data_IF_548362748583
#
_entry.id   IF_548362748583
#
_cell.length_a   1.000
_cell.length_b   1.000
_cell.length_c   1.000
_cell.angle_alpha   90.00
_cell.angle_beta   90.00
_cell.angle_gamma   90.00
#
_symmetry.space_group_name_H-M   'P 1'
#
loop_
_entity.id
_entity.type
_entity.pdbx_description
1 polymer ?
#
# COMPACT_ATOMS: atom_id res chain seq x y z
N UNK A 1 17.04 9.77 -21.19
CA UNK A 1 17.68 9.63 -20.17
C UNK A 1 17.45 10.17 -18.53
N UNK A 2 16.08 10.07 -18.76
CA UNK A 2 15.52 10.93 -16.97
C UNK A 2 14.88 9.75 -16.36
N UNK A 3 15.20 9.20 -15.31
CA UNK A 3 15.25 8.16 -14.31
C UNK A 3 13.91 8.17 -13.45
N UNK A 4 13.10 7.23 -13.45
CA UNK A 4 11.96 7.14 -11.85
C UNK A 4 12.86 5.56 -11.49
N UNK A 5 12.55 6.25 -9.94
CA UNK A 5 13.09 5.39 -9.07
C UNK A 5 12.02 5.04 -8.33
N UNK A 6 11.80 3.55 -8.24
CA UNK A 6 10.58 2.76 -7.67
C UNK A 6 10.62 2.01 -6.44
N UNK A 7 10.33 2.08 -5.32
CA UNK A 7 10.88 0.76 -4.31
C UNK A 7 10.00 -0.56 -4.92
N UNK A 8 10.59 -1.53 -4.39
CA UNK A 8 10.70 -3.14 -4.94
C UNK A 8 9.13 -3.30 -3.68
N UNK A 9 8.67 -2.19 -3.28
CA UNK A 9 7.83 -3.29 -2.40
C UNK A 9 6.52 -2.41 -3.08
N UNK A 10 6.33 -1.55 -4.12
CA UNK A 10 5.06 -1.37 -4.48
C UNK A 10 4.13 -2.10 -4.70
N UNK A 11 2.76 -1.95 -4.51
CA UNK A 11 1.60 -2.50 -5.16
C UNK A 11 1.54 -2.36 -6.69
N UNK A 12 1.03 -3.38 -7.68
CA UNK A 12 1.35 -3.55 -8.78
C UNK A 12 0.66 -2.09 -9.60
N UNK A 13 -0.62 -1.27 -8.80
CA UNK A 13 -1.02 -0.01 -9.06
C UNK A 13 0.10 1.12 -9.03
N UNK A 14 1.12 1.32 -8.43
CA UNK A 14 2.29 1.80 -8.00
C UNK A 14 3.35 1.51 -9.00
N UNK A 15 3.45 0.81 -9.39
CA UNK A 15 4.27 -0.08 -10.27
C UNK A 15 4.58 0.22 -11.95
N UNK A 16 3.13 -0.48 -12.50
CA UNK A 16 3.08 -0.94 -13.51
C UNK A 16 2.87 0.48 -14.52
N UNK A 17 2.03 1.92 -14.04
CA UNK A 17 2.06 3.12 -14.37
C UNK A 17 3.68 3.60 -14.75
N UNK A 18 4.45 3.55 -13.93
CA UNK A 18 5.77 3.76 -14.03
C UNK A 18 6.51 3.14 -15.05
N UNK A 19 6.51 2.03 -14.93
CA UNK A 19 6.64 0.80 -16.52
C UNK A 19 6.13 1.48 -17.55
N UNK A 20 5.18 1.74 -17.96
CA UNK A 20 4.49 2.68 -19.04
C UNK A 20 4.56 3.87 -19.43
N UNK A 21 5.38 4.84 -18.33
CA UNK A 21 5.58 6.08 -18.91
C UNK A 21 7.34 5.75 -18.72
N UNK A 22 8.08 5.06 -18.45
CA UNK A 22 9.68 4.53 -18.57
C UNK A 22 9.06 3.94 -20.32
N UNK A 23 8.71 3.16 -20.71
CA UNK A 23 8.65 2.54 -22.03
C UNK A 23 8.08 3.49 -22.83
N UNK A 24 6.92 4.94 -22.48
CA UNK A 24 6.86 5.65 -23.60
C UNK A 24 7.85 6.70 -23.69
N UNK A 25 8.47 7.16 -22.70
CA UNK A 25 9.44 8.13 -22.64
C UNK A 25 11.07 8.09 -22.89
N UNK A 26 11.11 6.65 -22.65
CA UNK A 26 12.64 5.76 -22.76
C UNK A 26 13.30 6.27 -21.63
N UNK A 27 12.55 6.78 -20.12
CA UNK A 27 13.47 6.86 -18.94
C UNK A 27 13.39 5.67 -18.19
N UNK A 28 14.38 5.50 -17.34
CA UNK A 28 14.90 4.31 -17.18
C UNK A 28 14.37 4.32 -15.71
N UNK A 29 13.51 2.94 -15.20
CA UNK A 29 13.44 2.19 -14.47
C UNK A 29 14.19 1.85 -13.18
N UNK A 30 14.31 2.48 -12.36
CA UNK A 30 15.72 2.11 -11.28
C UNK A 30 14.64 1.66 -9.63
N UNK A 31 15.32 0.73 -9.09
CA UNK A 31 14.52 -0.21 -7.93
C UNK A 31 15.31 0.32 -6.51
N UNK A 32 14.85 0.83 -5.72
CA UNK A 32 14.90 0.55 -4.16
C UNK A 32 14.59 -0.72 -3.97
N UNK A 33 15.65 -1.51 -3.38
CA UNK A 33 15.70 -2.71 -2.88
C UNK A 33 15.24 -2.42 -1.33
N UNK A 34 14.72 -4.02 -0.71
CA UNK A 34 14.43 -3.80 1.03
C UNK A 34 16.03 -5.32 0.79
N UNK A 35 16.05 -5.59 2.59
CA UNK A 35 16.56 -6.21 2.92
C UNK A 35 15.54 -8.08 3.45
N UNK A 36 15.80 -8.97 3.23
CA UNK A 36 15.02 -9.55 3.78
C UNK A 36 13.98 -9.73 4.56
N UNK A 37 14.49 -9.03 5.55
CA UNK A 37 13.47 -8.47 6.74
C UNK A 37 12.87 -7.40 6.07
N UNK A 38 12.55 -6.60 5.05
CA UNK A 38 11.77 -5.68 4.65
C UNK A 38 12.33 -4.33 4.57
N UNK A 39 13.65 -4.27 5.48
CA UNK A 39 14.31 -2.91 5.91
C UNK A 39 15.03 -2.06 4.84
N UNK A 40 15.22 -0.93 4.76
CA UNK A 40 15.55 -0.45 3.44
C UNK A 40 16.76 0.71 4.33
N UNK A 41 18.03 0.98 3.41
CA UNK A 41 19.22 1.43 3.73
C UNK A 41 18.86 2.77 3.30
N UNK A 42 18.61 3.69 4.09
CA UNK A 42 18.66 5.29 3.57
C UNK A 42 19.61 5.70 2.66
N UNK A 43 20.60 5.04 3.30
CA UNK A 43 22.23 5.43 2.10
C UNK A 43 22.34 5.03 0.70
N UNK A 44 21.57 3.92 1.02
CA UNK A 44 21.41 3.23 -0.19
C UNK A 44 20.84 3.94 -1.78
N UNK A 45 19.50 3.94 -0.91
CA UNK A 45 18.47 5.27 -1.63
C UNK A 45 19.10 6.35 -1.95
N UNK A 46 20.06 7.37 -1.10
CA UNK A 46 20.50 8.28 -1.31
C UNK A 46 21.46 8.47 -2.60
N UNK A 47 22.32 7.24 -2.76
CA UNK A 47 23.27 6.69 -3.64
C UNK A 47 22.08 6.87 -5.21
N UNK A 48 21.12 5.99 -5.34
CA UNK A 48 20.31 5.75 -6.25
C UNK A 48 19.68 7.25 -6.78
N UNK A 49 19.70 8.06 -5.68
CA UNK A 49 19.01 9.51 -6.73
C UNK A 49 19.81 10.28 -6.91
N UNK A 50 20.07 10.20 -8.42
CA UNK A 50 20.76 11.39 -9.16
C UNK A 50 20.56 12.69 -9.18
N UNK A 51 21.00 13.21 -10.42
CA UNK A 51 20.13 14.87 -11.03
C UNK A 51 19.49 14.38 -12.25
N UNK A 52 19.29 13.06 -12.56
CA UNK A 52 18.73 12.46 -13.64
C UNK A 52 17.25 12.05 -12.90
N UNK A 53 17.50 11.59 -12.09
CA UNK A 53 15.80 11.26 -11.50
C UNK A 53 14.80 12.27 -10.96
N UNK A 54 13.52 11.84 -11.72
CA UNK A 54 12.51 13.27 -11.83
C UNK A 54 11.30 12.53 -11.17
N UNK A 55 11.26 11.34 -10.63
CA UNK A 55 10.61 11.19 -9.88
C UNK A 55 11.04 9.90 -9.20
N UNK A 56 10.90 10.05 -7.42
CA UNK A 56 10.60 8.89 -7.01
C UNK A 56 8.95 8.56 -6.08
N UNK A 57 8.89 7.20 -6.02
CA UNK A 57 7.76 6.64 -6.00
C UNK A 57 7.97 5.56 -4.88
N UNK A 58 7.35 5.24 -3.77
CA UNK A 58 7.30 5.15 -2.26
C UNK A 58 5.99 4.78 -1.63
N UNK A 59 5.74 3.30 -1.60
CA UNK A 59 4.13 3.02 -0.61
C UNK A 59 4.89 3.39 0.80
N UNK A 60 4.10 4.30 2.11
CA UNK A 60 4.54 3.93 3.00
C UNK A 60 3.77 3.26 3.90
N UNK A 61 3.83 2.36 3.58
CA UNK A 61 3.57 1.10 4.22
C UNK A 61 3.18 -0.26 3.43
N UNK A 62 3.84 -0.76 3.08
CA UNK A 62 3.66 -2.44 2.64
C UNK A 62 2.42 -3.66 2.94
N UNK A 63 1.71 -3.29 1.44
CA UNK A 63 0.43 -4.35 1.78
C UNK A 63 0.53 -5.98 1.74
N UNK A 64 1.76 -6.26 2.07
CA UNK A 64 2.52 -7.27 2.27
C UNK A 64 3.34 -7.75 3.71
N UNK A 65 4.54 -6.38 3.66
CA UNK A 65 4.93 -6.91 4.79
C UNK A 65 4.56 -6.26 6.13
N UNK A 66 3.49 -5.46 5.94
CA UNK A 66 2.89 -3.73 7.21
C UNK A 66 4.10 -3.21 7.38
N UNK A 67 5.32 -3.63 7.10
CA UNK A 67 6.10 -2.40 7.52
C UNK A 67 5.72 -1.18 6.92
N UNK A 68 6.11 -0.20 7.89
CA UNK A 68 6.26 1.45 7.78
C UNK A 68 7.65 1.64 6.77
N UNK A 69 7.13 2.89 5.77
CA UNK A 69 8.92 2.79 5.33
C UNK A 69 9.02 4.59 5.74
N UNK A 70 10.07 5.21 5.51
CA UNK A 70 11.12 6.67 5.77
C UNK A 70 10.69 7.18 4.92
N UNK A 71 9.45 7.70 4.53
CA UNK A 71 9.22 8.36 3.56
C UNK A 71 9.34 9.78 3.24
N UNK A 72 9.59 10.23 4.66
CA UNK A 72 9.71 11.52 4.96
C UNK A 72 11.53 11.49 4.66
N UNK A 73 12.01 10.98 5.02
CA UNK A 73 13.19 11.37 4.65
C UNK A 73 14.08 10.96 3.39
N UNK A 74 13.45 9.77 2.29
CA UNK A 74 13.42 9.89 1.16
C UNK A 74 12.54 11.34 -0.08
N UNK A 75 11.82 11.48 0.25
CA UNK A 75 11.38 12.80 0.18
C UNK A 75 12.49 14.16 -0.07
N UNK A 76 12.72 14.08 1.07
CA UNK A 76 14.22 15.28 1.28
C UNK A 76 15.17 15.06 0.57
N UNK A 77 15.74 14.02 0.22
CA UNK A 77 16.53 13.54 -0.47
C UNK A 77 15.91 13.28 -1.79
N UNK A 78 15.16 13.11 -2.60
CA UNK A 78 14.53 13.48 -3.99
C UNK A 78 14.34 14.96 -3.81
N UNK A 79 14.08 16.03 -3.25
CA UNK A 79 13.80 17.40 -3.30
C UNK A 79 15.26 17.72 -3.18
N UNK A 80 16.19 17.64 -3.09
CA UNK A 80 17.75 17.95 -2.75
C UNK A 80 18.20 17.62 -4.24
N UNK A 81 17.58 17.00 -4.87
CA UNK A 81 18.01 16.58 -6.37
C UNK A 81 17.11 16.86 -7.17
N UNK A 82 16.08 17.66 -7.24
CA UNK A 82 14.75 18.38 -8.01
C UNK A 82 13.68 17.32 -8.40
N UNK A 83 13.86 15.98 -7.63
CA UNK A 83 12.71 14.73 -8.36
C UNK A 83 11.24 15.24 -6.92
N UNK A 84 10.70 14.55 -7.86
CA UNK A 84 9.18 14.99 -7.48
C UNK A 84 9.16 13.66 -6.52
N UNK A 85 8.07 13.70 -5.18
CA UNK A 85 7.70 12.13 -4.86
C UNK A 85 6.12 12.34 -4.27
N UNK A 86 6.45 10.90 -5.14
CA UNK A 86 4.82 10.24 -5.23
C UNK A 86 4.73 8.73 -3.91
N UNK A 87 3.58 9.32 -3.46
CA UNK A 87 3.64 8.27 -2.06
C UNK A 87 2.09 7.33 -2.31
N UNK A 88 2.62 6.39 -2.11
CA UNK A 88 1.01 5.25 -2.10
C UNK A 88 0.81 5.13 -0.31
N UNK A 89 0.03 6.13 -0.20
CA UNK A 89 -0.69 5.88 1.21
C UNK A 89 -2.31 5.13 1.59
N UNK A 90 -2.08 4.37 0.37
CA UNK A 90 -3.48 3.30 0.49
C UNK A 90 -3.66 1.94 2.06
N UNK A 91 -2.34 2.02 2.30
CA UNK A 91 -2.31 0.96 3.45
C UNK A 91 -1.96 2.23 4.93
N UNK A 92 -1.37 3.12 4.95
CA UNK A 92 -1.50 4.11 5.30
C UNK A 92 -2.54 4.49 6.44
N UNK A 93 -3.27 5.37 5.42
CA UNK A 93 -4.76 6.11 5.66
C UNK A 93 -5.37 5.54 6.44
N UNK A 94 -5.65 4.18 6.61
CA UNK A 94 -6.66 3.45 7.36
C UNK A 94 -5.82 3.53 9.00
N UNK A 95 -4.85 3.10 9.31
CA UNK A 95 -4.14 3.06 10.16
C UNK A 95 -3.48 3.65 11.01
N UNK A 96 -3.21 5.44 10.42
CA UNK A 96 -2.55 6.04 10.68
C UNK A 96 -2.80 7.42 10.29
N UNK A 97 -2.22 8.62 11.64
CA UNK A 97 -3.12 9.98 10.54
C UNK A 97 -1.58 10.20 9.51
N UNK A 98 -2.18 10.93 8.74
CA UNK A 98 -1.11 11.00 7.27
C UNK A 98 -1.26 12.91 7.37
N UNK A 99 -0.02 13.62 7.81
CA UNK A 99 0.17 14.97 7.20
C UNK A 99 0.74 14.82 5.84
N UNK A 100 0.52 14.98 5.06
CA UNK A 100 1.16 15.23 3.35
C UNK A 100 2.55 16.51 3.53
N UNK A 101 1.86 17.36 3.96
CA UNK A 101 3.26 18.45 4.12
C UNK A 101 4.53 18.17 4.88
N UNK A 102 3.81 17.29 5.85
CA UNK A 102 5.42 17.07 7.09
C UNK A 102 5.91 15.55 6.06
N UNK A 103 5.33 14.73 5.71
CA UNK A 103 5.73 13.51 4.96
C UNK A 103 6.69 14.15 3.74
N UNK A 104 6.66 15.73 3.54
CA UNK A 104 7.11 16.08 1.76
C UNK A 104 6.71 15.55 0.84
N UNK A 105 5.06 14.89 0.42
CA UNK A 105 4.58 14.40 -0.61
C UNK A 105 4.19 15.57 -1.68
N UNK A 106 4.67 14.91 -2.39
CA UNK A 106 4.12 15.93 -3.69
C UNK A 106 3.34 15.50 -4.22
N UNK A 107 2.93 14.00 -4.03
CA UNK A 107 1.72 13.55 -4.65
C UNK A 107 1.32 12.45 -3.77
N UNK A 108 -0.04 11.89 -3.29
CA UNK A 108 -0.74 11.39 -1.91
C UNK A 108 -1.76 10.29 -2.43
N UNK A 109 -1.27 9.14 -2.75
CA UNK A 109 -3.10 8.46 -3.26
C UNK A 109 -3.45 7.39 -2.22
N UNK A 110 -4.57 7.30 -2.43
CA UNK A 110 -5.42 6.57 -0.86
C UNK A 110 -6.65 5.86 -1.87
N UNK A 111 -6.59 4.67 -1.20
CA UNK A 111 -8.44 4.01 -1.60
C UNK A 111 -9.21 4.14 -0.89
N UNK A 112 -10.85 4.56 -1.17
CA UNK A 112 -12.06 4.95 -0.17
C UNK A 112 -11.92 3.47 0.74
N UNK A 113 -11.91 2.25 -0.07
CA UNK A 113 -12.58 1.29 0.28
C UNK A 113 -11.64 0.24 1.23
N UNK A 114 -10.36 1.11 1.51
CA UNK A 114 -9.24 0.91 2.66
C UNK A 114 -9.64 1.62 3.78
N UNK A 115 -10.62 2.66 3.78
CA UNK A 115 -10.35 3.87 5.12
C UNK A 115 -12.29 3.56 5.11
N UNK A 116 -12.79 2.49 5.23
CA UNK A 116 -14.15 1.96 5.53
C UNK A 116 -15.28 2.35 4.36
N UNK A 117 -14.76 2.79 3.63
CA UNK A 117 -15.46 3.28 2.41
C UNK A 117 -16.25 3.03 1.50
N UNK A 118 -16.56 3.44 0.42
CA UNK A 118 -17.17 2.74 -0.71
C UNK A 118 -15.94 2.33 -1.36
N UNK A 119 -16.33 1.31 -2.33
CA UNK A 119 -15.67 0.61 -3.90
C UNK A 119 -15.80 1.92 -4.71
N UNK A 120 -14.59 2.15 -5.53
CA UNK A 120 -14.46 2.92 -6.75
C UNK A 120 -14.54 4.57 -6.63
N UNK A 121 -13.96 4.62 -5.04
CA UNK A 121 -13.58 5.53 -5.09
C UNK A 121 -12.18 6.06 -4.12
N UNK A 122 -11.46 7.09 -4.54
CA UNK A 122 -10.20 7.18 -3.43
C UNK A 122 -9.83 8.60 -3.65
N UNK A 123 -8.58 8.97 -3.47
CA UNK A 123 -8.31 10.23 -3.11
C UNK A 123 -6.55 10.58 -4.14
N UNK A 124 -6.32 11.70 -4.69
CA UNK A 124 -4.98 12.19 -4.71
C UNK A 124 -5.09 13.71 -4.07
N UNK A 125 -4.23 13.83 -3.09
CA UNK A 125 -3.61 14.84 -3.38
C UNK A 125 -2.43 15.38 -4.77
N UNK A 126 -2.00 16.46 -4.29
CA UNK A 126 -0.86 16.76 -5.67
C UNK A 126 -0.85 17.94 -4.92
N UNK A 127 0.78 18.67 -5.30
CA UNK A 127 0.95 20.17 -4.87
C UNK A 127 0.51 21.00 -6.07
N UNK A 128 -0.24 21.91 -5.65
CA UNK A 128 -0.84 23.42 -6.91
C UNK A 128 0.09 23.45 -7.90
N UNK A 129 0.99 23.42 -7.58
CA UNK A 129 1.79 24.10 -9.15
C UNK A 129 2.52 22.93 -9.91
N UNK A 130 2.26 21.90 -9.16
CA UNK A 130 2.56 20.31 -10.05
C UNK A 130 1.33 20.53 -10.93
N UNK A 131 0.27 20.10 -10.58
CA UNK A 131 -0.98 20.26 -10.51
C UNK A 131 -1.33 20.63 -12.09
N UNK A 132 -1.33 22.22 -11.62
CA UNK A 132 -1.27 23.15 -12.72
C UNK A 132 -0.59 22.85 -14.14
N UNK A 133 0.78 22.47 -13.70
CA UNK A 133 1.92 22.00 -15.20
C UNK A 133 1.16 20.93 -15.21
N UNK A 134 0.40 19.77 -14.58
CA UNK A 134 0.12 18.80 -15.50
C UNK A 134 -0.85 18.90 -16.34
N UNK A 135 -1.05 18.06 -17.93
CA UNK A 135 -2.04 17.71 -18.25
C UNK A 135 -3.55 17.34 -17.83
N UNK A 136 -4.68 17.15 -18.12
CA UNK A 136 -5.89 16.19 -17.45
C UNK A 136 -5.63 14.74 -17.83
N UNK A 137 -5.78 13.71 -17.36
CA UNK A 137 -5.09 12.39 -17.56
C UNK A 137 -6.91 12.01 -18.52
N UNK A 138 -8.42 12.06 -17.44
CA UNK A 138 -9.28 11.86 -18.34
C UNK A 138 -9.87 13.40 -19.24
N UNK A 139 -11.37 12.79 -20.06
CA UNK A 139 -11.72 14.14 -20.62
C UNK A 139 -12.73 13.99 -20.74
N UNK A 140 -13.73 15.32 -20.73
CA UNK A 140 -15.18 14.85 -20.45
C UNK A 140 -16.07 15.93 -20.22
N UNK A 141 -16.60 16.19 -19.88
CA UNK A 141 -17.73 17.67 -19.18
C UNK A 141 -17.17 17.83 -17.69
N UNK A 142 -17.63 19.18 -17.60
CA UNK A 142 -17.15 19.46 -16.07
C UNK A 142 -15.61 19.97 -16.20
N UNK A 143 -14.58 19.16 -16.67
CA UNK A 143 -13.14 19.43 -16.72
C UNK A 143 -12.94 20.73 -17.72
N UNK A 144 -13.80 21.14 -18.46
CA UNK A 144 -13.35 22.59 -19.26
C UNK A 144 -14.09 23.73 -18.99
N UNK A 145 -13.25 25.15 -19.18
CA UNK A 145 -13.93 26.12 -19.52
C UNK A 145 -14.81 26.32 -20.57
N UNK A 146 -14.54 26.00 -21.75
CA UNK A 146 -14.57 26.12 -23.01
C UNK A 146 -14.21 25.75 -23.93
N UNK A 147 -15.23 24.75 -25.35
CA UNK A 147 -14.30 23.54 -26.02
C UNK A 147 -13.89 24.41 -27.47
N UNK A 148 -13.38 24.81 -28.27
CA UNK A 148 -13.68 24.70 -29.83
C UNK A 148 -13.78 23.43 -30.96
N UNK A 149 -14.22 23.56 -31.83
CA UNK A 149 -13.49 22.61 -33.07
C UNK A 149 -12.23 21.47 -32.46
N UNK A 150 -11.22 22.71 -32.41
CA UNK A 150 -9.55 22.31 -31.83
C UNK A 150 -8.80 22.42 -31.07
N UNK A 151 -9.49 22.83 -29.57
CA UNK A 151 -8.96 22.59 -28.82
C UNK A 151 -9.43 22.98 -27.54
N UNK A 152 -9.39 23.07 -26.18
CA UNK A 152 -10.02 22.84 -25.24
C UNK A 152 -9.48 24.26 -24.09
N UNK A 153 -10.08 25.30 -23.15
CA UNK A 153 -9.46 25.66 -22.01
C UNK A 153 -10.11 24.72 -21.23
N UNK A 154 -9.23 24.59 -20.18
CA UNK A 154 -9.17 23.33 -19.21
C UNK A 154 -9.96 24.09 -17.58
N UNK A 155 -11.04 24.02 -17.02
CA UNK A 155 -11.46 24.57 -16.04
C UNK A 155 -9.91 24.47 -14.65
N UNK A 156 -10.37 25.23 -14.06
CA UNK A 156 -9.76 25.45 -12.92
C UNK A 156 -9.08 23.96 -11.61
N UNK A 157 -8.10 24.02 -10.61
CA UNK A 157 -8.21 22.92 -9.91
C UNK A 157 -9.20 23.40 -9.18
N UNK A 158 -9.59 21.86 -8.42
CA UNK A 158 -9.45 20.79 -8.79
C UNK A 158 -10.22 20.36 -10.41
N UNK A 159 -11.33 20.94 -10.57
CA UNK A 159 -11.54 20.27 -11.88
C UNK A 159 -11.31 20.08 -12.93
N UNK A 160 -10.17 20.81 -13.54
CA UNK A 160 -9.63 19.99 -14.37
C UNK A 160 -9.09 18.54 -14.38
N UNK A 161 -8.78 17.71 -13.62
CA UNK A 161 -8.91 16.36 -13.12
C UNK A 161 -10.44 15.73 -12.95
N UNK A 162 -11.43 16.28 -13.22
CA UNK A 162 -12.38 15.48 -12.28
C UNK A 162 -13.74 15.63 -14.17
N UNK A 163 -13.00 14.51 -14.67
CA UNK A 163 -14.08 14.82 -15.83
C UNK A 163 -15.42 14.09 -15.87
N UNK A 164 -16.78 14.46 -16.35
CA UNK A 164 -17.82 13.93 -16.68
C UNK A 164 -18.56 13.65 -15.02
N UNK A 165 -19.67 13.03 -14.96
CA UNK A 165 -20.61 13.14 -13.72
C UNK A 165 -19.49 12.29 -12.68
N UNK A 166 -19.36 13.54 -11.55
CA UNK A 166 -18.48 12.60 -10.66
C UNK A 166 -19.36 11.62 -9.58
N UNK A 167 -18.61 10.54 -9.16
CA UNK A 167 -19.14 9.41 -8.37
C UNK A 167 -19.43 10.23 -6.46
N UNK A 168 -20.90 11.06 -7.12
CA UNK A 168 -20.79 12.24 -5.35
C UNK A 168 -21.64 11.08 -4.75
N UNK A 169 -22.13 9.77 -4.93
CA UNK A 169 -22.61 9.08 -4.12
C UNK A 169 -21.46 8.14 -3.15
N UNK A 170 -20.02 8.03 -3.91
CA UNK A 170 -18.61 7.82 -3.65
C UNK A 170 -18.23 8.48 -2.32
N UNK A 171 -18.30 9.71 -2.70
CA UNK A 171 -17.92 10.95 -1.99
C UNK A 171 -18.55 10.77 -0.94
N UNK A 172 -19.84 10.94 -0.80
CA UNK A 172 -20.71 11.22 0.88
C UNK A 172 -20.33 9.84 1.38
N UNK A 173 -20.05 8.76 1.06
CA UNK A 173 -19.81 7.16 1.58
C UNK A 173 -18.39 7.07 2.04
N UNK A 174 -17.76 8.17 1.71
CA UNK A 174 -16.50 8.01 2.01
C UNK A 174 -15.86 9.69 2.50
N UNK A 175 -16.86 10.20 2.65
CA UNK A 175 -16.76 11.39 4.20
C UNK A 175 -17.24 11.09 5.38
N UNK A 176 -18.45 10.16 5.09
CA UNK A 176 -19.23 9.49 6.12
C UNK A 176 -17.59 8.29 6.94
N UNK A 177 -16.81 7.51 5.94
CA UNK A 177 -15.97 6.77 6.56
C UNK A 177 -14.69 7.49 7.30
N UNK A 178 -14.61 8.59 6.66
CA UNK A 178 -13.38 10.00 7.15
C UNK A 178 -13.81 10.39 8.81
N UNK A 179 -15.04 10.31 8.44
CA UNK A 179 -15.86 11.04 9.94
C UNK A 179 -15.64 9.66 10.58
N UNK A 180 -15.96 8.70 10.39
CA UNK A 180 -16.18 7.47 11.27
C UNK A 180 -14.80 7.17 12.17
N UNK A 181 -13.72 7.28 10.98
CA UNK A 181 -12.23 7.40 11.17
C UNK A 181 -11.40 8.02 12.49
N UNK A 182 -12.67 8.85 12.19
CA UNK A 182 -11.95 10.20 12.84
C UNK A 182 -12.70 10.53 14.40
N UNK A 183 -13.62 9.82 14.38
CA UNK A 183 -14.40 9.56 15.68
C UNK A 183 -14.06 8.64 16.63
N UNK A 184 -13.61 7.31 15.87
CA UNK A 184 -12.98 6.34 17.21
C UNK A 184 -11.31 7.00 17.27
N UNK A 185 -10.55 7.37 16.69
CA UNK A 185 -9.47 8.09 16.79
C UNK A 185 -8.14 7.04 16.69
N UNK A 186 -7.29 7.91 16.08
CA UNK A 186 -5.95 6.36 15.01
C UNK A 186 -5.25 6.83 16.52
N UNK A 187 -4.91 7.31 17.84
CA UNK A 187 -4.22 6.24 18.71
C UNK A 187 -5.53 4.97 19.05
N UNK A 188 -6.51 4.94 19.24
CA UNK A 188 -6.95 3.97 19.58
C UNK A 188 -6.64 2.75 18.51
N UNK A 189 -7.05 3.42 17.50
CA UNK A 189 -6.67 2.54 16.01
C UNK A 189 -5.40 1.54 16.18
N UNK A 190 -4.54 2.33 16.27
CA UNK A 190 -3.22 2.06 16.42
C UNK A 190 -2.59 1.12 17.51
N UNK A 191 -3.14 1.68 18.76
CA UNK A 191 -3.05 0.69 19.96
C UNK A 191 -3.62 -0.56 19.81
N UNK A 192 -5.15 -0.30 19.44
CA UNK A 192 -5.71 -1.70 19.15
C UNK A 192 -5.18 -2.92 18.11
N UNK A 193 -4.95 -2.57 16.96
CA UNK A 193 -4.13 -2.75 15.68
C UNK A 193 -2.41 -3.50 16.55
N UNK A 194 -1.93 -2.45 16.94
CA UNK A 194 -0.66 -3.12 17.59
C UNK A 194 -0.52 -4.31 18.94
N UNK A 195 -1.81 -4.19 19.35
CA UNK A 195 -2.19 -5.27 20.40
C UNK A 195 -2.33 -6.74 20.16
N UNK A 196 -3.24 -6.60 19.17
CA UNK A 196 -3.69 -7.82 18.16
C UNK A 196 -2.84 -8.18 17.53
N UNK A 197 -1.75 -7.43 16.64
CA UNK A 197 -0.53 -8.11 15.71
C UNK A 197 0.40 -8.75 16.87
N UNK A 198 0.56 -7.79 17.86
CA UNK A 198 1.42 -8.63 19.22
C UNK A 198 1.19 -10.00 19.57
N UNK A 199 0.11 -10.24 19.66
CA UNK A 199 -0.71 -11.39 19.98
C UNK A 199 -0.75 -12.27 19.29
N UNK A 200 -0.84 -12.02 18.04
CA UNK A 200 -1.45 -12.64 16.96
C UNK A 200 0.30 -13.54 16.35
N UNK A 201 1.19 -12.71 16.09
CA UNK A 201 2.41 -12.74 15.38
C UNK A 201 3.43 -13.56 16.98
N UNK A 202 3.23 -13.46 17.89
CA UNK A 202 3.93 -14.26 19.29
C UNK A 202 3.50 -15.71 18.86
N UNK A 203 2.33 -15.94 18.86
CA UNK A 203 1.57 -16.95 18.59
C UNK A 203 2.00 -17.63 17.20
N UNK A 204 1.51 -17.05 16.07
CA UNK A 204 2.28 -17.56 15.13
C UNK A 204 3.65 -17.69 14.87
N UNK A 205 4.36 -17.46 15.13
CA UNK A 205 6.02 -17.51 15.09
C UNK A 205 5.97 -18.66 16.11
N UNK A 206 5.53 -19.21 16.95
CA UNK A 206 5.61 -20.40 17.45
C UNK A 206 4.84 -21.92 17.19
N UNK A 207 3.83 -21.36 16.06
CA UNK A 207 3.38 -22.76 15.35
C UNK A 207 4.95 -23.39 14.67
N UNK A 208 5.01 -24.78 15.03
CA UNK A 208 5.80 -25.28 13.94
C UNK A 208 5.87 -25.20 11.87
N UNK A 209 6.60 -25.31 11.34
CA UNK A 209 6.84 -25.34 10.44
C UNK A 209 6.17 -23.70 9.47
N UNK A 210 5.90 -22.67 10.18
CA UNK A 210 5.12 -21.49 9.68
C UNK A 210 6.37 -20.45 9.49
N UNK A 211 6.18 -19.98 8.46
CA UNK A 211 7.55 -18.94 8.58
C UNK A 211 6.84 -17.29 8.42
N UNK A 212 6.82 -16.33 9.10
CA UNK A 212 6.49 -15.12 9.06
C UNK A 212 7.50 -14.37 8.03
N UNK A 213 6.78 -13.28 7.09
CA UNK A 213 8.12 -12.65 5.91
C UNK A 213 7.97 -11.50 7.06
N UNK A 214 9.28 -10.78 6.98
CA UNK A 214 9.21 -9.39 7.32
C UNK A 214 10.45 -10.00 8.82
N UNK A 215 9.82 -9.00 9.84
CA UNK A 215 10.57 -9.10 11.05
C UNK A 215 9.47 -10.07 12.71
N UNK A 216 10.42 -9.75 13.13
CA UNK A 216 9.53 -10.81 14.73
C UNK A 216 8.99 -9.67 15.66
N UNK A 217 9.53 -8.48 14.95
CA UNK A 217 8.82 -6.97 15.82
C UNK A 217 7.76 -7.08 15.49
N UNK A 218 6.06 -6.71 16.19
CA UNK A 218 5.64 -6.44 16.22
C UNK A 218 4.95 -5.06 15.72
N UNK A 219 5.67 -3.80 16.38
CA UNK A 219 6.24 -2.82 15.96
C UNK A 219 6.14 -2.62 14.17
N UNK A 220 7.05 -3.08 13.38
CA UNK A 220 6.95 -3.39 12.25
C UNK A 220 6.05 -3.65 11.34
N UNK A 221 4.95 -3.98 11.83
CA UNK A 221 3.91 -4.97 11.34
C UNK A 221 2.76 -3.93 11.79
N UNK A 222 1.85 -3.34 10.66
CA UNK A 222 0.45 -2.31 10.80
C UNK A 222 -0.74 -3.15 10.80
N UNK A 223 -1.31 -4.32 11.46
CA UNK A 223 -2.52 -5.26 11.17
C UNK A 223 -1.83 -6.41 10.38
N UNK A 224 -0.37 -6.62 9.47
CA UNK A 224 -0.88 -7.08 8.35
C UNK A 224 0.55 -8.39 8.93
N UNK A 225 -0.17 -9.37 8.90
CA UNK A 225 1.14 -10.72 9.60
C UNK A 225 1.04 -11.85 7.78
N UNK A 226 2.11 -11.78 6.83
CA UNK A 226 2.05 -12.81 5.64
C UNK A 226 3.17 -13.78 6.42
N UNK A 227 3.01 -14.67 6.27
CA UNK A 227 3.33 -16.24 6.08
C UNK A 227 3.34 -17.30 5.14
N UNK A 228 4.36 -18.46 5.33
CA UNK A 228 4.30 -19.60 4.43
C UNK A 228 3.96 -20.93 5.26
N UNK A 229 3.77 -21.81 4.90
CA UNK A 229 3.43 -22.63 5.65
C UNK A 229 4.27 -23.96 4.65
N UNK A 230 5.20 -25.03 5.78
CA UNK A 230 6.24 -25.91 4.96
C UNK A 230 5.36 -26.71 4.15
N UNK A 231 5.10 -27.11 2.97
CA UNK A 231 4.50 -27.71 1.84
C UNK A 231 3.03 -27.86 1.65
N UNK A 232 2.69 -26.43 2.54
CA UNK A 232 1.12 -26.47 1.86
C UNK A 232 1.24 -25.05 0.60
N UNK A 233 0.55 -25.22 0.16
CA UNK A 233 0.34 -24.08 -0.85
C UNK A 233 -0.56 -22.78 -0.48
N UNK A 234 -0.18 -21.72 -0.72
CA UNK A 234 -1.50 -20.40 0.05
C UNK A 234 -2.35 -20.96 -0.44
N UNK A 235 -3.07 -21.32 -1.68
CA UNK A 235 -4.31 -21.44 -1.65
C UNK A 235 -5.00 -22.35 -0.76
N UNK A 236 -4.33 -23.32 -0.93
CA UNK A 236 -4.72 -24.43 0.37
C UNK A 236 -4.63 -23.84 1.37
N UNK A 237 -4.12 -22.76 2.36
CA UNK A 237 -4.48 -22.54 3.33
C UNK A 237 -5.35 -21.98 3.20
N UNK A 238 -5.77 -21.12 2.56
CA UNK A 238 -7.00 -19.64 2.34
C UNK A 238 -8.26 -20.78 2.56
N UNK A 239 -8.41 -22.17 1.29
CA UNK A 239 -9.56 -22.97 1.43
C UNK A 239 -9.90 -23.20 2.62
N UNK A 240 -9.00 -24.27 3.70
CA UNK A 240 -8.78 -24.50 4.35
C UNK A 240 -9.55 -23.51 5.97
N UNK A 241 -8.80 -22.82 6.17
CA UNK A 241 -8.99 -21.45 6.75
C UNK A 241 -10.31 -21.18 6.46
N UNK A 242 -10.54 -20.83 5.50
CA UNK A 242 -12.36 -19.90 4.89
C UNK A 242 -13.26 -20.95 5.73
N UNK A 243 -12.80 -22.35 5.38
CA UNK A 243 -13.62 -23.57 6.04
C UNK A 243 -14.01 -23.62 7.64
N UNK A 244 -13.10 -22.65 7.86
CA UNK A 244 -12.99 -23.22 9.69
C UNK A 244 -13.52 -21.52 10.22
N UNK A 245 -14.55 -20.77 9.04
CA UNK A 245 -14.77 -19.12 9.11
C UNK A 245 -13.75 -17.98 9.32
N UNK A 246 -12.39 -18.41 8.89
CA UNK A 246 -11.54 -17.50 9.02
C UNK A 246 -10.70 -17.11 7.34
N UNK A 247 -11.05 -15.92 7.25
CA UNK A 247 -10.89 -15.69 5.22
C UNK A 247 -9.45 -14.43 5.37
N UNK A 248 -8.57 -15.23 4.95
CA UNK A 248 -7.47 -14.50 4.81
C UNK A 248 -7.46 -14.88 3.36
N UNK A 249 -6.07 -14.08 2.84
CA UNK A 249 -5.59 -13.88 1.36
C UNK A 249 -4.63 -14.55 1.26
N UNK A 250 -4.33 -15.46 0.11
CA UNK A 250 -3.60 -15.96 -0.71
C UNK A 250 -2.81 -15.80 -1.99
N UNK A 251 -1.47 -16.04 -2.26
CA UNK A 251 -1.27 -15.19 -3.68
C UNK A 251 0.24 -14.27 -3.32
N UNK A 252 0.35 -13.61 -4.56
CA UNK A 252 1.35 -12.36 -5.07
C UNK A 252 0.85 -10.89 -3.86
N UNK A 253 -0.30 -10.88 -3.43
CA UNK A 253 -0.84 -9.77 -2.90
C UNK A 253 -0.70 -8.58 -4.04
N UNK A 254 -0.49 -8.65 -4.94
CA UNK A 254 -0.05 -7.86 -6.46
C UNK A 254 0.94 -7.12 -6.06
N UNK A 255 2.18 -7.77 -5.47
CA UNK A 255 3.16 -7.00 -5.28
C UNK A 255 4.08 -8.11 -6.04
N UNK A 256 3.77 -9.16 -7.00
CA UNK A 256 5.24 -10.03 -7.57
C UNK A 256 6.68 -9.52 -7.29
N UNK A 257 7.28 -8.43 -8.18
CA UNK A 257 8.86 -8.31 -7.78
C UNK A 257 9.04 -8.35 -6.11
N UNK A 258 8.52 -7.51 -5.49
CA UNK A 258 8.75 -8.20 -4.03
C UNK A 258 9.20 -9.53 -3.55
N UNK A 259 7.83 -10.51 -3.73
CA UNK A 259 7.81 -11.76 -3.62
C UNK A 259 8.73 -12.70 -4.43
N UNK A 260 9.18 -12.09 -5.93
CA UNK A 260 10.53 -12.62 -6.43
C UNK A 260 12.02 -12.44 -5.81
N UNK A 261 11.88 -11.17 -5.00
CA UNK A 261 13.08 -10.55 -4.97
C UNK A 261 13.17 -11.78 -3.47
N UNK A 262 12.45 -11.55 -2.28
CA UNK A 262 12.39 -12.13 -1.64
C UNK A 262 12.02 -14.15 -1.54
N UNK A 263 12.29 -14.29 -2.71
CA UNK A 263 12.40 -15.81 -3.24
C UNK A 263 11.24 -16.91 -3.31
N UNK A 264 10.17 -15.90 -3.41
CA UNK A 264 9.22 -16.71 -3.03
C UNK A 264 8.03 -16.35 -4.11
N UNK A 265 6.84 -17.59 -4.61
CA UNK A 265 6.37 -17.14 -5.59
C UNK A 265 4.78 -16.42 -5.41
N UNK A 266 4.34 -17.08 -3.89
CA UNK A 266 3.13 -16.89 -2.70
C UNK A 266 3.24 -16.85 -1.96
N UNK A 267 2.43 -16.36 -0.85
CA UNK A 267 2.26 -16.53 0.66
C UNK A 267 0.76 -16.29 0.82
N UNK A 268 0.47 -16.78 2.16
CA UNK A 268 -0.60 -16.33 2.94
C UNK A 268 -1.00 -15.34 3.59
N UNK A 269 -1.68 -14.12 3.37
CA UNK A 269 -1.54 -13.25 4.75
C UNK A 269 -3.00 -12.78 5.18
N UNK A 270 -2.77 -12.92 6.45
CA UNK A 270 -3.88 -12.59 7.54
C UNK A 270 -3.73 -10.69 7.69
N UNK A 271 -5.12 -10.38 7.94
CA UNK A 271 -5.13 -8.77 7.57
C UNK A 271 -5.64 -8.15 9.34
N UNK A 272 -5.40 -7.69 10.51
CA UNK A 272 -5.98 -7.42 11.24
C UNK A 272 -6.28 -5.99 11.44
N UNK A 273 -7.69 -5.17 11.70
CA UNK A 273 -8.21 -3.95 11.93
C UNK A 273 -8.75 -3.59 13.38
N UNK A 274 -8.69 -2.75 13.75
CA UNK A 274 -9.25 -2.39 14.90
C UNK A 274 -10.42 -2.83 15.56
N UNK A 275 -11.37 -3.56 14.64
CA UNK A 275 -12.71 -3.95 15.02
C UNK A 275 -12.66 -5.67 15.57
N UNK A 276 -11.32 -5.77 14.78
CA UNK A 276 -11.20 -7.38 14.95
C UNK A 276 -11.01 -7.84 16.82
N UNK A 277 -11.28 -9.02 17.43
CA UNK A 277 -11.72 -9.39 18.84
C UNK A 277 -10.50 -10.59 18.99
N UNK A 278 -9.81 -10.38 20.06
CA UNK A 278 -9.09 -11.29 20.63
C UNK A 278 -9.56 -12.94 19.99
N UNK A 279 -10.44 -12.98 19.95
CA UNK A 279 -11.21 -14.38 19.89
C UNK A 279 -11.10 -15.04 17.60
N UNK A 280 -11.38 -13.47 17.29
CA UNK A 280 -10.86 -13.63 16.24
C UNK A 280 -9.07 -14.28 15.80
N UNK A 281 -8.23 -13.46 16.47
CA UNK A 281 -7.01 -14.53 16.69
C UNK A 281 -6.68 -16.04 17.29
N UNK A 282 -7.48 -15.97 17.87
CA UNK A 282 -7.71 -17.20 18.78
C UNK A 282 -8.06 -18.00 17.63
N UNK A 283 -9.18 -17.98 16.66
CA UNK A 283 -9.42 -19.04 15.55
C UNK A 283 -8.60 -19.22 14.51
N UNK A 284 -7.97 -17.91 14.27
CA UNK A 284 -6.68 -17.96 12.97
C UNK A 284 -6.08 -18.81 13.48
N UNK A 285 -5.68 -18.93 14.86
CA UNK A 285 -4.45 -20.10 15.25
C UNK A 285 -4.82 -20.88 15.54
N UNK A 286 -5.58 -21.47 15.87
CA UNK A 286 -6.82 -22.11 15.95
C UNK A 286 -6.77 -23.30 14.51
N UNK A 287 -6.99 -22.47 13.61
CA UNK A 287 -6.53 -23.12 12.65
C UNK A 287 -5.85 -23.21 11.97
N UNK A 288 -4.60 -22.45 11.86
CA UNK A 288 -3.39 -22.26 11.29
C UNK A 288 -2.59 -23.77 12.07
N UNK A 289 -2.67 -23.85 13.49
CA UNK A 289 -2.07 -25.46 14.03
C UNK A 289 -2.19 -26.71 13.62
N UNK A 290 -3.83 -26.52 12.87
CA UNK A 290 -4.19 -27.79 12.62
C UNK A 290 -3.94 -28.07 11.17
N UNK A 291 -3.91 -27.17 10.42
CA UNK A 291 -3.39 -27.02 8.97
C UNK A 291 -2.95 -28.00 8.01
N UNK A 292 -1.54 -28.67 8.75
CA UNK A 292 -0.53 -29.31 8.60
C UNK A 292 -0.82 -30.89 8.69
N UNK A 293 -1.82 -31.19 9.68
CA UNK A 293 -2.34 -32.56 10.27
C UNK A 293 -3.49 -32.23 9.09
N UNK A 294 -4.30 -31.88 9.02
CA UNK A 294 -5.50 -31.89 8.09
C UNK A 294 -5.28 -32.33 6.36
N UNK A 295 -3.51 -31.43 6.10
CA UNK A 295 -3.72 -31.59 4.69
C UNK A 295 -2.33 -32.94 4.83
N UNK A 296 -2.15 -33.56 6.03
CA UNK A 296 -1.58 -35.46 6.27
C UNK A 296 0.01 -35.01 6.42
N UNK A 297 0.76 -33.90 6.28
CA UNK A 297 1.70 -33.50 6.40
C UNK A 297 2.76 -34.24 7.96
N UNK A 298 1.85 -34.13 8.33
CA UNK A 298 2.18 -34.73 9.89
C UNK A 298 1.89 -32.97 10.79
N UNK A 299 2.05 -33.27 12.56
CA UNK A 299 2.53 -31.65 13.41
C UNK A 299 3.68 -31.42 12.85
#
# INVERSE_FOLDING_TARGET
>A
GDEVLVSIMEHHSDLLPWQMVCRQTGAELKFIECAPDGSVDLRQIESLITERTKIVAMTQVSNVLGRKYPVQEVAAMAHKKGAVMVVDGAQSTPHMPVNVQELGADFFAFSGHKIFGPMGIGGLYGREELLEEMPPFLSGGEMIESVTRTGAVYAELPHKFEAGTVNAAGAAGLAAAIEYVQSVGFDTIQQREHDLTANALARVLAVPHVHVLGTDKPEDHNGIITFTVDGVHPHDISEIMASDGVNIRAGHHCAQPLLAHLGLNATARASFAFYNTDEDVDRFLESLSTLRERMGYGK
#
